data_IF_009159782678
#
_entry.id   IF_009159782678
#
_cell.length_a   1.000
_cell.length_b   1.000
_cell.length_c   1.000
_cell.angle_alpha   90.00
_cell.angle_beta   90.00
_cell.angle_gamma   90.00
#
_symmetry.space_group_name_H-M   'P 1'
#
loop_
_entity.id
_entity.type
_entity.pdbx_description
1 polymer ?
#
# COMPACT_ATOMS: atom_id res chain seq x y z
N UNK A 1 -7.79 20.52 -29.28
CA UNK A 1 -8.52 20.63 -28.24
C UNK A 1 -7.74 21.82 -27.27
N UNK A 2 -8.39 23.03 -27.23
CA UNK A 2 -7.75 24.37 -26.62
C UNK A 2 -6.96 24.36 -25.38
N UNK A 3 -5.73 24.57 -24.80
CA UNK A 3 -5.31 24.42 -24.04
C UNK A 3 -5.92 25.02 -22.63
N UNK A 4 -6.31 23.53 -22.24
CA UNK A 4 -7.08 23.47 -20.54
C UNK A 4 -5.70 23.62 -19.29
N UNK A 5 -4.86 24.52 -19.82
CA UNK A 5 -3.78 24.63 -18.94
C UNK A 5 -4.41 26.46 -18.96
N UNK A 6 -5.23 26.48 -17.86
CA UNK A 6 -5.70 27.41 -16.96
C UNK A 6 -4.92 27.78 -15.67
N UNK A 7 -4.10 28.19 -15.72
CA UNK A 7 -3.47 28.46 -14.25
C UNK A 7 -4.14 28.74 -13.11
N UNK A 8 -3.51 27.26 -12.15
CA UNK A 8 -4.11 27.44 -10.89
C UNK A 8 -3.42 27.99 -9.99
N UNK A 9 -3.47 29.53 -9.55
CA UNK A 9 -2.80 30.39 -8.89
C UNK A 9 -1.60 29.84 -7.80
N UNK A 10 -0.51 29.99 -7.87
CA UNK A 10 0.43 29.28 -7.22
C UNK A 10 1.35 28.45 -7.95
N UNK A 11 0.86 27.97 -9.26
CA UNK A 11 1.88 26.89 -9.66
C UNK A 11 2.67 27.69 -10.81
N UNK A 12 3.94 27.27 -11.46
CA UNK A 12 4.13 27.29 -12.73
C UNK A 12 4.06 26.88 -13.68
N UNK A 13 4.02 27.28 -14.93
CA UNK A 13 3.32 26.40 -16.19
C UNK A 13 4.37 25.87 -16.25
N UNK A 14 3.56 23.88 -16.63
CA UNK A 14 4.14 22.60 -16.98
C UNK A 14 4.37 22.41 -18.41
N UNK A 15 5.67 22.26 -18.83
CA UNK A 15 5.72 21.67 -20.16
C UNK A 15 4.82 20.12 -20.60
N UNK A 16 4.77 19.79 -21.97
CA UNK A 16 4.08 18.62 -21.97
C UNK A 16 4.47 17.41 -21.21
N UNK A 17 6.32 17.52 -21.51
CA UNK A 17 7.38 16.55 -21.06
C UNK A 17 7.00 15.92 -19.81
N UNK A 18 6.66 17.45 -18.97
CA UNK A 18 6.54 17.39 -17.59
C UNK A 18 5.34 16.66 -16.92
N UNK A 19 4.21 16.95 -18.01
CA UNK A 19 2.70 16.42 -17.46
C UNK A 19 3.05 15.16 -17.98
N UNK A 20 3.56 14.69 -18.58
CA UNK A 20 3.76 13.03 -19.21
C UNK A 20 4.30 12.54 -18.19
N UNK A 21 5.70 12.90 -17.73
CA UNK A 21 6.45 12.38 -16.25
C UNK A 21 5.49 12.48 -15.38
N UNK A 22 4.59 13.22 -14.95
CA UNK A 22 3.67 13.09 -13.71
C UNK A 22 2.83 12.28 -14.01
N UNK A 23 2.08 11.89 -14.96
CA UNK A 23 0.84 10.94 -15.61
C UNK A 23 1.67 9.68 -15.55
N UNK A 24 2.67 8.97 -15.95
CA UNK A 24 3.44 8.34 -15.62
C UNK A 24 4.24 7.69 -14.43
N UNK A 25 4.62 8.33 -13.31
CA UNK A 25 4.65 8.61 -11.97
C UNK A 25 3.45 7.83 -11.42
N UNK A 26 2.06 9.05 -11.30
CA UNK A 26 0.88 8.55 -10.85
C UNK A 26 0.27 7.00 -11.22
N UNK A 27 0.71 6.40 -12.85
CA UNK A 27 0.56 5.28 -12.98
C UNK A 27 1.03 4.23 -12.60
N UNK A 28 1.75 4.10 -12.09
CA UNK A 28 3.03 3.23 -11.57
C UNK A 28 2.61 3.43 -9.89
N UNK A 29 2.34 4.59 -9.46
CA UNK A 29 2.15 4.69 -8.19
C UNK A 29 0.60 3.81 -7.95
N UNK A 30 -0.48 3.48 -8.76
CA UNK A 30 -1.61 3.00 -9.25
C UNK A 30 -1.24 1.34 -9.41
N UNK A 31 -0.48 1.63 -10.21
CA UNK A 31 0.17 -0.10 -10.36
C UNK A 31 0.70 -0.49 -8.75
N UNK A 32 1.19 -0.21 -8.10
CA UNK A 32 2.03 -0.51 -6.80
C UNK A 32 0.99 -0.84 -6.09
N UNK A 33 0.06 0.50 -5.46
CA UNK A 33 -1.41 0.19 -4.92
C UNK A 33 -2.04 -0.85 -4.96
N UNK A 34 -2.17 -1.41 -6.41
CA UNK A 34 -2.99 -2.59 -6.72
C UNK A 34 -2.53 -3.90 -6.06
N UNK A 35 -0.45 -3.75 -6.25
CA UNK A 35 0.41 -4.74 -5.63
C UNK A 35 -0.49 -5.16 -4.29
N UNK A 36 -0.14 -3.95 -3.74
CA UNK A 36 -0.41 -3.81 -2.17
C UNK A 36 -1.73 -4.11 -1.56
N UNK A 37 -2.84 -4.29 -2.51
CA UNK A 37 -4.89 -4.28 -2.56
C UNK A 37 -4.55 -6.18 -2.62
N UNK A 38 -3.29 -6.46 -3.13
CA UNK A 38 -3.46 -7.81 -3.63
C UNK A 38 -2.96 -8.54 -2.45
N UNK A 39 -1.70 -8.03 -1.97
CA UNK A 39 -0.96 -8.73 -0.95
C UNK A 39 -1.89 -8.58 0.52
N UNK A 40 -2.75 -7.13 0.80
CA UNK A 40 -3.76 -7.76 1.70
C UNK A 40 -4.77 -8.40 1.45
N UNK A 41 -5.55 -8.75 0.45
CA UNK A 41 -6.47 -9.98 0.46
C UNK A 41 -5.69 -11.32 0.83
N UNK A 42 -4.34 -11.55 0.18
CA UNK A 42 -4.16 -12.21 0.34
C UNK A 42 -3.41 -13.03 2.21
N UNK A 43 -2.83 -11.64 2.76
CA UNK A 43 -2.70 -11.99 4.19
C UNK A 43 -3.66 -11.70 4.71
N UNK A 44 -4.72 -11.48 4.23
CA UNK A 44 -6.39 -11.85 4.99
C UNK A 44 -7.00 -12.64 5.02
N UNK A 45 -6.38 -14.02 3.96
CA UNK A 45 -6.81 -14.86 3.87
C UNK A 45 -5.97 -16.09 4.65
N UNK A 46 -4.66 -15.49 4.63
CA UNK A 46 -3.97 -16.56 5.41
C UNK A 46 -3.98 -16.43 6.66
N UNK A 47 -4.68 -15.24 7.59
CA UNK A 47 -4.98 -15.23 8.78
C UNK A 47 -5.86 -15.70 8.57
N UNK A 48 -6.97 -16.24 7.92
CA UNK A 48 -8.24 -16.56 8.48
C UNK A 48 -8.17 -18.24 8.34
N UNK A 49 -7.46 -18.78 7.65
CA UNK A 49 -7.02 -20.14 7.68
C UNK A 49 -6.21 -20.95 8.26
N UNK A 50 -5.18 -19.69 8.90
CA UNK A 50 -3.87 -20.24 10.40
C UNK A 50 -5.27 -20.32 11.36
N UNK A 51 -5.99 -19.08 11.79
CA UNK A 51 -7.35 -19.13 12.97
C UNK A 51 -7.69 -20.32 12.83
N UNK A 52 -8.23 -20.76 11.79
CA UNK A 52 -9.29 -21.91 11.63
C UNK A 52 -8.34 -23.17 11.88
N UNK A 53 -7.21 -23.20 11.32
CA UNK A 53 -6.09 -24.58 11.54
C UNK A 53 -5.90 -24.25 12.94
N UNK A 54 -5.59 -23.63 13.69
CA UNK A 54 -5.34 -23.19 15.39
C UNK A 54 -6.20 -23.90 16.10
N UNK A 55 -7.28 -23.79 15.77
CA UNK A 55 -8.49 -23.46 16.46
C UNK A 55 -9.12 -25.16 16.14
N UNK A 56 -8.83 -25.56 14.94
CA UNK A 56 -9.52 -26.92 15.15
C UNK A 56 -8.19 -28.18 15.48
N UNK A 57 -6.78 -27.69 15.22
CA UNK A 57 -5.80 -28.22 15.99
C UNK A 57 -6.37 -29.03 17.38
N UNK A 58 -7.07 -27.78 18.39
CA UNK A 58 -7.74 -28.22 19.71
C UNK A 58 -8.00 -28.98 19.66
N UNK A 59 -7.06 -30.29 21.17
CA UNK A 59 -7.76 -31.61 21.45
C UNK A 59 -7.54 -31.29 22.83
N UNK A 60 -8.93 -31.89 23.77
CA UNK A 60 -8.53 -32.19 25.17
C UNK A 60 -7.38 -32.75 26.00
N UNK A 61 -6.83 -32.17 26.93
CA UNK A 61 -7.00 -30.95 27.62
C UNK A 61 -6.26 -30.54 26.55
N UNK A 62 -6.66 -28.95 26.34
CA UNK A 62 -6.35 -27.72 25.74
C UNK A 62 -5.03 -27.69 24.99
N UNK A 63 -4.26 -28.25 24.04
CA UNK A 63 -3.33 -28.22 23.33
C UNK A 63 -2.88 -26.95 22.80
N UNK A 64 -2.46 -26.32 23.62
CA UNK A 64 -1.49 -24.90 23.29
C UNK A 64 -0.62 -24.73 22.55
N UNK A 65 -0.05 -25.73 22.51
CA UNK A 65 1.36 -26.08 22.05
C UNK A 65 1.22 -26.92 20.30
N UNK A 66 0.55 -26.84 19.79
CA UNK A 66 -0.12 -27.41 18.07
C UNK A 66 1.08 -26.08 17.40
N UNK A 67 1.47 -27.20 16.29
CA UNK A 67 2.15 -26.35 15.31
C UNK A 67 1.29 -25.07 15.07
N UNK A 68 -0.27 -25.33 14.67
CA UNK A 68 -0.76 -24.59 13.96
C UNK A 68 -1.05 -23.35 14.62
N UNK A 69 -1.25 -23.66 16.32
CA UNK A 69 -1.32 -22.63 17.20
C UNK A 69 -0.03 -21.61 17.34
N UNK A 70 1.47 -22.17 17.18
CA UNK A 70 2.52 -21.77 17.00
C UNK A 70 2.56 -20.31 15.90
N UNK A 71 2.32 -21.45 14.74
CA UNK A 71 2.15 -20.63 13.23
C UNK A 71 1.30 -19.28 13.73
N UNK A 72 -0.10 -19.16 13.59
CA UNK A 72 -0.78 -18.30 14.29
C UNK A 72 -0.26 -16.97 14.97
N UNK A 73 0.53 -17.45 16.07
CA UNK A 73 1.08 -16.32 16.50
C UNK A 73 2.16 -16.27 16.05
N UNK A 74 2.99 -16.69 15.68
CA UNK A 74 3.69 -16.14 14.69
C UNK A 74 3.94 -14.92 13.93
N UNK A 75 2.43 -15.65 13.46
CA UNK A 75 1.92 -14.79 12.07
C UNK A 75 1.38 -13.57 12.36
N UNK A 76 0.79 -13.49 13.70
CA UNK A 76 0.54 -12.53 14.38
C UNK A 76 1.55 -11.30 15.03
N UNK A 77 1.96 -11.95 15.52
CA UNK A 77 3.94 -11.51 16.18
C UNK A 77 4.45 -10.85 14.89
N UNK A 78 4.31 -11.14 13.72
CA UNK A 78 5.16 -10.26 12.51
C UNK A 78 3.71 -9.36 12.25
N UNK A 79 3.11 -9.06 12.45
CA UNK A 79 1.87 -8.11 12.19
C UNK A 79 1.84 -7.43 10.42
N UNK A 80 2.01 -8.69 9.92
CA UNK A 80 2.28 -8.46 8.30
C UNK A 80 1.60 -7.39 7.55
N UNK A 81 -0.16 -7.29 8.20
CA UNK A 81 -1.13 -6.57 8.33
C UNK A 81 -0.71 -5.12 7.89
N UNK A 82 -0.03 -4.89 9.09
CA UNK A 82 0.49 -3.81 9.80
C UNK A 82 1.48 -2.81 8.87
N UNK A 83 2.36 -4.02 8.30
CA UNK A 83 3.70 -3.47 6.94
C UNK A 83 3.03 -3.27 6.14
N UNK A 84 1.82 -3.90 5.24
CA UNK A 84 0.92 -3.63 4.27
C UNK A 84 0.83 -1.84 4.19
N UNK A 85 0.30 -1.89 5.87
CA UNK A 85 -1.14 -0.75 5.94
C UNK A 85 0.53 0.44 5.63
N UNK A 86 1.66 0.55 6.61
CA UNK A 86 2.72 1.14 6.42
C UNK A 86 3.11 1.34 4.67
N UNK A 87 3.76 0.43 4.39
CA UNK A 87 3.98 0.14 2.60
C UNK A 87 2.87 1.24 2.05
N UNK A 88 1.83 0.77 1.89
CA UNK A 88 0.55 1.67 1.34
C UNK A 88 0.94 3.54 1.28
N UNK A 89 0.91 3.69 2.36
CA UNK A 89 1.49 5.39 3.19
C UNK A 89 2.55 5.31 2.51
N UNK A 90 3.51 4.87 2.53
CA UNK A 90 4.76 5.26 1.76
C UNK A 90 4.69 5.58 0.49
N UNK A 91 4.21 4.57 -0.38
CA UNK A 91 3.98 4.87 -1.69
C UNK A 91 3.07 6.09 -1.87
N UNK A 92 2.44 5.94 -1.15
CA UNK A 92 1.12 7.31 -1.71
C UNK A 92 2.40 8.21 -1.16
N UNK A 93 2.44 8.58 -0.18
CA UNK A 93 3.72 9.85 0.51
C UNK A 93 4.95 10.11 -1.10
N UNK A 94 5.39 9.02 -1.25
CA UNK A 94 6.30 9.06 -2.25
C UNK A 94 5.94 9.28 -3.32
N UNK A 95 4.95 9.07 -4.31
CA UNK A 95 4.31 9.41 -5.16
C UNK A 95 3.90 11.22 -5.41
N UNK A 96 3.29 11.52 -4.40
CA UNK A 96 3.24 12.77 -4.31
C UNK A 96 4.21 13.79 -4.29
N UNK A 97 5.57 13.08 -3.49
CA UNK A 97 6.85 13.85 -2.89
C UNK A 97 7.30 13.59 -4.65
N UNK A 98 7.30 12.88 -5.70
CA UNK A 98 8.17 12.77 -6.43
C UNK A 98 7.36 13.66 -7.73
N UNK A 99 5.57 13.67 -7.80
CA UNK A 99 4.62 14.49 -8.44
C UNK A 99 5.29 16.10 -7.42
N UNK A 100 5.34 16.20 -6.48
CA UNK A 100 5.81 17.91 -5.88
C UNK A 100 6.96 18.31 -6.98
N UNK A 101 8.34 17.01 -6.84
CA UNK A 101 8.83 17.79 -7.67
C UNK A 101 9.01 17.97 -8.77
N UNK A 102 8.14 17.37 -9.98
CA UNK A 102 8.11 17.51 -11.25
C UNK A 102 7.30 19.24 -11.10
N UNK A 103 6.62 19.37 -10.33
CA UNK A 103 5.18 20.36 -10.11
C UNK A 103 6.01 21.81 -10.05
N UNK A 104 7.30 22.05 -8.80
CA UNK A 104 8.24 22.89 -8.40
C UNK A 104 7.23 23.77 -7.67
N UNK A 105 6.35 23.75 -6.88
CA UNK A 105 5.09 24.60 -6.21
C UNK A 105 5.74 26.26 -6.02
N UNK A 106 5.59 27.12 -6.25
CA UNK A 106 6.31 28.39 -6.00
C UNK A 106 5.54 28.56 -4.56
N UNK A 107 6.17 28.74 -3.08
CA UNK A 107 6.19 29.09 -2.31
C UNK A 107 4.59 30.15 -1.81
N UNK A 108 3.48 29.79 -1.14
CA UNK A 108 2.59 30.64 -0.57
C UNK A 108 3.50 31.63 0.34
#
# INVERSE_FOLDING_TARGET
MENQHRKIKGYRDLSKEEIDLMNRIKEKGAELLALQAELVGRLDTDFEVKKVAAFNSQLAPNDFASEECQELERFKAAEPLRWAAIGKTDIQTGIMALVRAVAQPIGV
#
